data_IF_137665542515
#
_entry.id   IF_137665542515
#
_cell.length_a   1.000
_cell.length_b   1.000
_cell.length_c   1.000
_cell.angle_alpha   90.00
_cell.angle_beta   90.00
_cell.angle_gamma   90.00
#
_symmetry.space_group_name_H-M   'P 1'
#
loop_
_entity.id
_entity.type
_entity.pdbx_description
1 polymer ?
#
# COMPACT_ATOMS: atom_id res chain seq x y z
N UNK A 1 9.58 11.79 -8.02
CA UNK A 1 9.56 12.48 -6.78
C UNK A 1 10.56 11.87 -5.93
N UNK A 2 11.66 12.14 -5.04
CA UNK A 2 12.67 11.25 -4.29
C UNK A 2 11.55 10.44 -3.03
N UNK A 3 12.31 9.59 -2.56
CA UNK A 3 11.92 8.60 -1.75
C UNK A 3 11.39 9.61 -0.59
N UNK A 4 12.05 10.03 0.15
CA UNK A 4 11.90 10.92 1.07
C UNK A 4 10.97 12.23 0.93
N UNK A 5 10.57 12.69 -0.03
CA UNK A 5 9.17 13.07 -0.93
C UNK A 5 8.07 12.30 -0.31
N UNK A 6 8.00 10.94 -0.90
CA UNK A 6 7.09 9.90 -0.32
C UNK A 6 7.14 9.85 0.76
N UNK A 7 7.88 8.94 1.90
CA UNK A 7 7.83 9.32 2.81
C UNK A 7 7.03 10.34 4.04
N UNK A 8 7.62 11.55 3.90
CA UNK A 8 6.63 12.41 4.34
C UNK A 8 5.81 12.66 4.10
N UNK A 9 5.52 12.97 2.74
CA UNK A 9 4.58 13.21 2.23
C UNK A 9 3.36 12.32 2.03
N UNK A 10 2.92 11.30 1.73
CA UNK A 10 2.18 10.17 1.73
C UNK A 10 2.48 9.11 2.98
N UNK A 11 3.61 8.36 3.30
CA UNK A 11 3.35 6.90 4.27
C UNK A 11 3.34 7.51 5.80
N UNK A 12 4.06 8.71 6.22
CA UNK A 12 4.09 8.95 7.29
C UNK A 12 2.33 9.55 7.82
N UNK A 13 2.27 10.49 7.17
CA UNK A 13 0.96 11.12 7.08
C UNK A 13 -0.32 9.57 7.59
N UNK A 14 -0.38 8.69 6.46
CA UNK A 14 -1.06 7.98 6.59
C UNK A 14 -1.36 6.98 7.79
N UNK A 15 -0.03 6.83 8.23
CA UNK A 15 0.24 5.69 9.31
C UNK A 15 -0.06 6.36 10.45
N UNK A 16 0.24 8.15 10.39
CA UNK A 16 -0.20 8.87 11.92
C UNK A 16 -1.74 8.81 12.09
N UNK A 17 -2.74 8.43 10.52
CA UNK A 17 -3.88 8.13 10.57
C UNK A 17 -4.97 6.89 10.98
N UNK A 18 -3.80 5.94 11.49
CA UNK A 18 -3.85 4.24 11.65
C UNK A 18 -3.50 4.17 13.36
N UNK A 19 -3.84 2.98 13.52
CA UNK A 19 -3.56 2.86 15.09
C UNK A 19 -1.92 2.96 14.90
N UNK A 20 -1.47 3.38 16.18
CA UNK A 20 0.32 3.31 16.11
C UNK A 20 0.56 2.26 16.03
N UNK A 21 0.08 0.97 16.86
CA UNK A 21 0.88 -0.57 16.23
C UNK A 21 1.01 -1.03 15.01
N UNK A 22 0.56 -0.25 13.86
CA UNK A 22 0.53 -0.16 12.33
C UNK A 22 1.55 0.09 11.93
N UNK A 23 2.29 1.16 12.11
CA UNK A 23 3.36 2.30 12.36
C UNK A 23 4.56 1.25 13.16
N UNK A 24 5.34 0.64 12.15
CA UNK A 24 6.87 -0.02 12.36
C UNK A 24 7.42 0.06 11.28
N UNK A 25 8.78 -0.29 11.41
CA UNK A 25 9.65 0.04 10.57
C UNK A 25 9.60 -1.12 9.53
N UNK A 26 9.45 -2.53 9.56
CA UNK A 26 8.99 -3.49 8.75
C UNK A 26 7.71 -3.02 8.05
N UNK A 27 6.61 -2.23 8.27
CA UNK A 27 5.10 -1.30 7.58
C UNK A 27 6.15 -0.91 6.25
N UNK A 28 6.77 0.30 7.24
CA UNK A 28 7.07 1.20 6.09
C UNK A 28 7.79 0.86 5.00
N UNK A 29 8.80 0.26 4.83
CA UNK A 29 9.79 -0.43 4.59
C UNK A 29 8.83 -1.17 3.35
N UNK A 30 7.55 -2.55 4.16
CA UNK A 30 7.14 -2.94 2.93
C UNK A 30 6.20 -1.54 2.33
N UNK A 31 5.92 -0.76 2.39
CA UNK A 31 4.59 0.35 1.66
C UNK A 31 6.04 0.63 0.72
N UNK A 32 7.24 1.05 1.30
CA UNK A 32 8.04 1.67 0.06
C UNK A 32 8.14 1.02 -0.93
N UNK A 33 8.85 -0.30 -0.81
CA UNK A 33 9.06 -1.39 -1.39
C UNK A 33 8.04 -2.07 -2.32
N UNK A 34 7.21 -2.01 -2.07
CA UNK A 34 5.88 -2.20 -3.10
C UNK A 34 5.63 -1.41 -3.51
N UNK A 35 5.70 0.33 -3.39
CA UNK A 35 5.14 1.07 -4.37
C UNK A 35 6.12 1.45 -5.31
N UNK A 36 7.70 1.51 -5.08
CA UNK A 36 8.89 1.25 -6.14
C UNK A 36 8.20 -0.03 -6.91
N UNK A 37 8.23 -1.03 -6.29
CA UNK A 37 8.10 -2.56 -7.14
C UNK A 37 6.63 -1.74 -8.00
N UNK A 38 5.64 -1.01 -7.94
CA UNK A 38 4.92 -1.14 -8.37
C UNK A 38 4.50 0.20 -9.60
N UNK A 39 5.20 1.20 -8.87
CA UNK A 39 5.34 2.38 -9.94
C UNK A 39 6.26 3.35 -10.06
N UNK A 40 7.45 2.65 -9.19
CA UNK A 40 8.67 3.51 -8.93
C UNK A 40 8.18 4.76 -8.37
N UNK A 41 6.92 4.86 -8.21
CA UNK A 41 6.86 6.34 -7.42
C UNK A 41 6.53 7.36 -8.53
N UNK A 42 6.15 6.76 -9.84
CA UNK A 42 5.95 7.76 -10.56
C UNK A 42 4.87 8.07 -11.18
N UNK A 43 3.66 7.20 -11.23
CA UNK A 43 2.53 7.19 -12.11
C UNK A 43 1.58 6.77 -10.68
N UNK A 44 0.40 7.67 -10.75
CA UNK A 44 -0.89 7.56 -10.27
C UNK A 44 -1.70 7.12 -11.04
N UNK A 45 -1.22 6.74 -11.92
CA UNK A 45 -2.71 5.95 -12.82
C UNK A 45 -1.99 5.00 -13.58
N UNK A 46 -2.26 4.07 -13.71
CA UNK A 46 -1.53 2.44 -14.56
C UNK A 46 -1.55 2.85 -16.02
N UNK A 47 -0.49 2.83 -16.43
CA UNK A 47 -0.79 3.16 -18.35
C UNK A 47 -1.19 1.91 -18.95
N UNK A 48 -2.49 1.90 -19.00
CA UNK A 48 -3.12 1.20 -19.73
C UNK A 48 -4.16 0.10 -19.50
N UNK A 49 -4.24 0.24 -17.97
CA UNK A 49 -4.86 -0.44 -17.15
C UNK A 49 -5.92 0.41 -16.12
N UNK A 50 -6.71 -0.25 -15.43
CA UNK A 50 -7.27 0.48 -13.91
C UNK A 50 -6.78 0.36 -12.79
N UNK A 51 -5.25 0.40 -12.56
CA UNK A 51 -4.39 0.50 -11.28
C UNK A 51 -4.24 1.94 -10.87
N UNK A 52 -4.51 2.38 -9.57
CA UNK A 52 -4.46 4.15 -9.14
C UNK A 52 -3.60 3.96 -7.99
N UNK A 53 -2.87 5.32 -7.78
CA UNK A 53 -2.31 5.56 -6.58
C UNK A 53 -1.06 5.22 -7.23
N UNK A 54 0.14 5.36 -6.43
CA UNK A 54 1.20 4.68 -6.45
C UNK A 54 1.49 3.36 -6.01
N UNK A 55 0.45 2.92 -5.26
CA UNK A 55 0.32 1.28 -5.05
C UNK A 55 -0.04 0.49 -6.22
N UNK A 56 -0.36 1.28 -7.23
CA UNK A 56 -1.37 0.43 -8.32
C UNK A 56 -2.32 -0.40 -7.81
N UNK A 57 -3.51 -0.04 -7.25
CA UNK A 57 -4.53 -0.54 -6.22
C UNK A 57 -5.66 -0.56 -7.76
N UNK A 58 -6.66 -1.86 -7.55
CA UNK A 58 -7.70 -1.67 -8.22
C UNK A 58 -8.57 -1.59 -7.10
N UNK A 59 -9.80 -1.43 -8.44
CA UNK A 59 -10.85 -1.23 -7.89
C UNK A 59 -11.49 -3.05 -6.91
N UNK A 60 -11.12 -3.98 -7.77
CA UNK A 60 -11.82 -5.04 -7.88
C UNK A 60 -13.36 -5.07 -7.49
N UNK A 61 -13.79 -6.19 -7.15
CA UNK A 61 -15.42 -5.88 -6.94
C UNK A 61 -15.63 -6.82 -5.67
N UNK A 62 -16.64 -6.61 -5.27
CA UNK A 62 -17.57 -7.35 -4.34
C UNK A 62 -17.50 -8.61 -4.09
N UNK A 63 -17.30 -9.56 -5.20
CA UNK A 63 -17.36 -11.35 -5.88
C UNK A 63 -15.89 -11.60 -5.35
N UNK A 64 -14.78 -10.96 -6.26
CA UNK A 64 -13.35 -11.07 -5.83
C UNK A 64 -12.51 -10.56 -4.52
N UNK A 65 -13.49 -9.79 -4.16
CA UNK A 65 -12.38 -9.45 -2.98
C UNK A 65 -11.25 -8.87 -3.17
N UNK A 66 -10.79 -8.11 -4.15
CA UNK A 66 -9.99 -7.97 -4.75
C UNK A 66 -9.35 -6.54 -3.91
N UNK A 67 -8.12 -5.94 -4.07
CA UNK A 67 -8.01 -3.98 -4.50
C UNK A 67 -8.61 -3.58 -2.93
N UNK A 68 -9.05 -2.49 -4.13
CA UNK A 68 -10.53 -1.73 -2.89
C UNK A 68 -11.37 -2.39 -2.54
N UNK A 69 -11.87 -3.52 -2.98
CA UNK A 69 -12.86 -4.33 -2.29
C UNK A 69 -12.39 -4.90 -1.28
N UNK A 70 -11.45 -5.10 -1.26
CA UNK A 70 -10.79 -6.48 -0.26
C UNK A 70 -10.63 -5.40 1.17
N UNK A 71 -10.23 -4.23 1.00
CA UNK A 71 -10.08 -3.76 2.37
C UNK A 71 -10.58 -3.03 2.62
N UNK A 72 -12.15 -2.59 2.25
CA UNK A 72 -13.35 -2.48 1.89
C UNK A 72 -14.35 -3.52 2.86
N UNK A 73 -14.31 -4.39 2.74
CA UNK A 73 -15.34 -5.62 3.42
C UNK A 73 -14.20 -6.23 4.22
N UNK A 74 -13.19 -6.44 4.24
CA UNK A 74 -12.33 -7.45 5.41
C UNK A 74 -12.71 -6.29 6.88
N UNK A 75 -12.46 -7.81 7.93
CA UNK A 75 -13.02 -7.68 9.26
C UNK A 75 -11.68 -6.94 9.78
N UNK A 76 -10.69 -6.93 9.48
CA UNK A 76 -9.06 -6.75 9.94
C UNK A 76 -9.22 -5.04 9.71
N UNK A 77 -9.54 -4.59 8.40
CA UNK A 77 -9.54 -3.03 7.97
C UNK A 77 -10.81 -2.24 7.77
N UNK A 78 -11.48 -2.92 7.41
CA UNK A 78 -13.00 -2.12 7.39
C UNK A 78 -13.00 -0.74 8.19
N UNK A 79 -13.37 -0.67 9.84
CA UNK A 79 -13.04 0.10 10.85
C UNK A 79 -12.36 1.46 10.20
N UNK A 80 -10.85 0.73 10.54
CA UNK A 80 -9.42 1.72 9.98
C UNK A 80 -9.78 2.49 8.66
N UNK A 81 -10.32 1.84 7.88
CA UNK A 81 -10.51 2.50 6.56
C UNK A 81 -11.87 3.46 6.59
N UNK A 82 -12.76 3.45 7.16
CA UNK A 82 -13.77 4.46 7.37
C UNK A 82 -13.10 5.72 8.31
N UNK A 83 -12.61 5.08 9.45
CA UNK A 83 -11.73 6.40 10.15
C UNK A 83 -10.51 7.38 9.12
N UNK A 84 -10.25 6.30 7.96
CA UNK A 84 -8.88 6.91 6.95
C UNK A 84 -10.07 7.83 6.46
N UNK A 85 -10.86 7.42 5.76
CA UNK A 85 -11.92 8.21 4.77
C UNK A 85 -12.36 9.28 4.78
N UNK A 86 -12.77 9.09 6.57
CA UNK A 86 -13.01 10.31 7.32
C UNK A 86 -12.31 11.52 7.49
N UNK A 87 -11.22 11.11 7.84
CA UNK A 87 -10.18 11.72 7.98
C UNK A 87 -9.31 12.91 6.43
N UNK A 88 -9.76 12.19 5.43
CA UNK A 88 -9.48 12.28 4.16
C UNK A 88 -10.35 13.02 3.54
N UNK A 89 -11.52 13.27 3.88
CA UNK A 89 -12.64 13.72 3.20
C UNK A 89 -13.36 13.02 2.26
N UNK A 90 -13.19 11.88 2.18
CA UNK A 90 -13.38 10.61 0.81
C UNK A 90 -14.86 9.67 1.39
N UNK A 91 -15.89 9.93 0.31
CA UNK A 91 -16.65 8.82 0.94
C UNK A 91 -16.43 7.61 1.12
N UNK A 92 -16.85 6.56 2.26
CA UNK A 92 -16.30 5.40 2.80
C UNK A 92 -17.51 3.90 2.03
N UNK A 93 -16.96 4.14 0.52
CA UNK A 93 -17.45 3.60 -0.41
C UNK A 93 -16.58 3.20 -1.37
N UNK A 94 -16.08 1.80 -1.92
CA UNK A 94 -15.38 1.61 -3.17
C UNK A 94 -15.07 2.08 -3.91
N UNK A 95 -16.29 3.04 -4.64
CA UNK A 95 -16.17 3.62 -5.97
C UNK A 95 -15.40 5.14 -5.22
N UNK A 96 -15.95 5.84 -4.14
CA UNK A 96 -15.10 6.98 -4.36
C UNK A 96 -13.50 6.98 -3.54
N UNK A 97 -13.51 5.73 -2.60
CA UNK A 97 -12.29 5.51 -2.10
C UNK A 97 -11.09 4.86 -3.76
N UNK A 98 -11.57 4.48 -4.67
CA UNK A 98 -11.09 4.49 -5.14
C UNK A 98 -10.34 5.38 -7.02
N UNK A 99 -11.08 5.98 -6.83
CA UNK A 99 -11.61 7.03 -7.62
C UNK A 99 -10.39 8.32 -7.10
N UNK A 100 -10.39 8.57 -5.55
CA UNK A 100 -9.71 9.12 -4.73
C UNK A 100 -8.26 8.48 -4.78
N UNK A 101 -7.83 7.62 -4.89
CA UNK A 101 -6.60 7.38 -4.85
C UNK A 101 -5.46 7.88 -5.88
N UNK A 102 -6.22 8.14 -6.86
CA UNK A 102 -5.00 8.83 -8.39
C UNK A 102 -4.63 10.58 -7.60
N UNK A 103 -5.29 10.91 -6.72
CA UNK A 103 -5.03 12.14 -6.30
C UNK A 103 -4.56 12.34 -4.80
N UNK A 104 -4.71 11.60 -3.90
CA UNK A 104 -4.75 11.45 -2.30
C UNK A 104 -3.72 10.43 -1.95
N UNK A 105 -2.45 10.75 -2.13
CA UNK A 105 -1.14 9.95 -2.07
C UNK A 105 -1.67 9.17 -0.57
N UNK A 106 -1.81 10.26 0.43
CA UNK A 106 -2.04 9.70 1.74
C UNK A 106 -3.02 8.56 1.95
N UNK A 107 -4.34 8.87 1.24
CA UNK A 107 -5.94 7.71 1.33
C UNK A 107 -4.72 6.70 0.74
N UNK A 108 -4.04 6.64 -0.68
CA UNK A 108 -3.17 5.75 -0.86
C UNK A 108 -2.13 5.14 -0.09
N UNK A 109 -1.44 5.33 0.33
CA UNK A 109 -0.39 4.59 1.19
C UNK A 109 -1.40 3.85 2.48
N UNK A 110 -2.28 4.21 3.29
CA UNK A 110 -3.12 4.13 4.14
C UNK A 110 -4.14 3.02 3.79
N UNK A 111 -4.65 2.99 2.28
CA UNK A 111 -5.15 1.78 1.73
C UNK A 111 -4.18 0.71 1.89
N UNK A 112 -2.98 1.00 0.76
CA UNK A 112 -1.99 0.11 0.84
C UNK A 112 -1.46 -0.61 2.17
N UNK A 113 -1.45 0.22 3.57
CA UNK A 113 -1.63 -0.04 4.68
C UNK A 113 -2.34 -1.07 5.17
N UNK A 114 -3.67 -0.64 4.99
CA UNK A 114 -4.52 -1.65 5.61
C UNK A 114 -4.84 -2.89 4.82
N UNK A 115 -4.42 -3.31 3.16
CA UNK A 115 -4.17 -4.29 3.02
C UNK A 115 -3.67 -5.29 3.35
N UNK A 116 -2.01 -4.75 3.82
CA UNK A 116 -0.88 -5.33 4.38
C UNK A 116 -1.51 -5.77 5.85
N UNK A 117 -2.30 -5.02 6.20
CA UNK A 117 -2.58 -5.65 7.60
C UNK A 117 -3.75 -6.66 7.79
N UNK A 118 -4.76 -6.80 6.59
CA UNK A 118 -5.42 -8.26 6.27
C UNK A 118 -5.01 -9.41 6.02
N UNK A 119 -3.79 -9.76 6.25
CA UNK A 119 -2.65 -10.47 6.22
C UNK A 119 -2.71 -10.90 7.45
N UNK A 120 -2.59 -12.28 7.73
CA UNK A 120 -2.73 -13.08 9.16
C UNK A 120 -1.13 -13.36 9.80
N UNK A 121 -0.27 -13.06 8.76
CA UNK A 121 1.07 -13.67 8.36
C UNK A 121 1.68 -12.35 9.12
N UNK A 122 2.92 -12.64 10.25
CA UNK A 122 3.29 -11.34 10.58
C UNK A 122 4.13 -10.38 9.32
N UNK A 123 4.44 -9.35 9.90
CA UNK A 123 5.19 -8.62 8.77
C UNK A 123 6.59 -8.99 8.86
N UNK A 124 7.41 -9.40 7.54
CA UNK A 124 8.52 -9.78 7.31
C UNK A 124 9.76 -8.70 7.76
N UNK A 125 10.76 -9.44 8.82
CA UNK A 125 11.77 -8.26 9.57
C UNK A 125 11.91 -7.62 8.57
N UNK A 126 12.55 -6.17 8.90
CA UNK A 126 13.39 -5.69 8.40
C UNK A 126 14.90 -6.22 7.90
N UNK A 127 15.37 -6.32 6.49
CA UNK A 127 16.08 -7.23 5.85
C UNK A 127 15.82 -8.75 5.66
N UNK A 128 14.84 -8.94 5.46
CA UNK A 128 13.97 -10.23 5.06
C UNK A 128 13.35 -10.00 3.20
N UNK A 129 14.04 -9.78 2.54
CA UNK A 129 13.89 -9.59 0.91
C UNK A 129 12.65 -10.75 0.34
N UNK A 130 13.02 -11.96 1.07
CA UNK A 130 13.19 -12.94 0.52
C UNK A 130 10.95 -12.92 1.16
N UNK A 131 10.72 -12.64 2.47
CA UNK A 131 9.18 -12.52 3.30
C UNK A 131 8.77 -11.59 2.97
N UNK A 132 9.85 -10.31 1.95
CA UNK A 132 8.92 -9.31 1.66
C UNK A 132 8.08 -9.66 0.32
N UNK A 133 9.14 -9.97 -0.39
CA UNK A 133 8.18 -10.80 -1.76
C UNK A 133 7.14 -11.50 -1.72
N UNK A 134 7.22 -12.95 -0.84
CA UNK A 134 5.98 -13.34 -0.15
C UNK A 134 5.02 -13.00 -0.31
N UNK A 135 5.37 -11.86 0.70
CA UNK A 135 4.13 -10.68 1.36
C UNK A 135 3.13 -10.14 -0.11
N UNK A 136 4.32 -9.59 -0.94
CA UNK A 136 4.21 -8.46 -2.09
C UNK A 136 3.11 -9.87 -3.41
N UNK A 137 3.61 -11.06 -3.07
CA UNK A 137 2.72 -12.04 -3.89
C UNK A 137 0.97 -11.95 -3.38
N UNK A 138 1.30 -12.55 -2.01
CA UNK A 138 0.24 -12.62 -1.18
C UNK A 138 -1.14 -11.82 -1.14
N UNK A 139 -0.48 -10.42 -1.59
CA UNK A 139 -1.10 -9.49 -1.09
C UNK A 139 -1.85 -8.78 -2.48
N UNK A 140 -0.76 -8.44 -3.23
CA UNK A 140 -0.79 -7.80 -4.29
C UNK A 140 -1.55 -8.70 -5.52
N UNK A 141 -1.23 -9.98 -5.57
CA UNK A 141 -1.87 -11.12 -6.76
C UNK A 141 -1.28 -10.26 -8.20
N UNK A 142 -0.05 -9.57 -8.23
CA UNK A 142 0.39 -8.78 -9.52
C UNK A 142 0.67 -10.14 -11.01
N UNK A 143 0.05 -9.54 -11.90
CA UNK A 143 -0.14 -10.26 -13.42
C UNK A 143 1.06 -10.60 -14.01
N UNK A 144 1.60 -9.53 -13.39
CA UNK A 144 3.37 -9.86 -14.12
C UNK A 144 4.50 -9.32 -12.93
N UNK A 145 4.83 -9.90 -12.41
CA UNK A 145 5.10 -9.37 -10.50
C UNK A 145 6.93 -8.42 -10.97
N UNK A 146 7.52 -8.98 -12.11
CA UNK A 146 8.78 -8.60 -12.72
C UNK A 146 9.83 -9.14 -11.20
N UNK A 147 10.54 -10.32 -10.52
CA UNK A 147 10.94 -10.93 -9.56
C UNK A 147 12.25 -10.08 -9.72
N UNK A 148 12.93 -9.91 -10.38
CA UNK A 148 14.20 -9.45 -11.07
C UNK A 148 14.56 -8.19 -10.19
N UNK A 149 13.35 -7.37 -10.13
CA UNK A 149 14.04 -6.07 -9.72
C UNK A 149 13.73 -5.69 -8.14
N UNK A 150 13.03 -6.63 -7.69
CA UNK A 150 12.66 -7.26 -6.16
C UNK A 150 13.93 -6.44 -4.97
N UNK A 151 14.59 -7.48 -5.67
CA UNK A 151 16.17 -7.34 -4.41
C UNK A 151 16.90 -5.68 -4.27
N UNK A 152 16.38 -5.11 -5.63
CA UNK A 152 17.28 -3.83 -5.45
C UNK A 152 16.47 -2.68 -4.62
N UNK A 153 14.93 -2.73 -5.31
CA UNK A 153 14.26 -1.83 -4.83
C UNK A 153 13.67 -2.14 -2.75
N UNK A 154 13.63 -3.53 -2.63
CA UNK A 154 13.40 -3.58 -1.08
C UNK A 154 15.16 -3.20 -0.22
N UNK A 155 16.20 -3.22 -1.05
CA UNK A 155 17.05 -2.59 -0.57
C UNK A 155 17.40 -1.00 -0.12
N UNK A 156 17.15 -0.78 -1.13
CA UNK A 156 16.32 0.71 -1.28
C UNK A 156 15.57 1.60 -0.56
N UNK A 157 14.25 0.55 -0.44
CA UNK A 157 13.37 0.90 1.18
C UNK A 157 13.74 0.30 2.68
N UNK A 158 14.24 -0.53 2.52
CA UNK A 158 14.87 -0.96 3.83
C UNK A 158 16.20 0.08 4.12
N UNK A 159 16.82 1.13 2.96
CA UNK A 159 17.77 1.95 4.11
C UNK A 159 17.14 3.50 4.02
N UNK A 160 16.13 3.71 4.10
CA UNK A 160 15.15 4.42 4.59
C UNK A 160 14.49 4.26 6.09
N UNK A 161 14.75 3.57 6.26
CA UNK A 161 14.01 3.07 7.62
C UNK A 161 15.35 2.59 8.98
N UNK A 162 16.43 2.24 8.05
CA UNK A 162 17.39 1.71 9.31
C UNK A 162 18.26 3.17 9.80
N UNK A 163 18.72 3.48 11.12
CA UNK A 163 19.19 4.50 11.54
C UNK A 163 20.24 5.35 10.99
#
# INVERSE_FOLDING_TARGET
MTINTIVSGAISPALALLPARMDTPAARVMLLAIGLQESRFVHRRQIGGPARGFWQFEKGTRASRGGVWGVFLHAASKDQLAVLCKARSVACDPDAIYSALEYDDVLAAGVARLLLWTDPKALPAVGDVGGGWELYLRTWRPGKPHPQTWPDLYRQAAAQVQP
#
